data_IF_542711215320
#
_entry.id   IF_542711215320
#
_cell.length_a   1.000
_cell.length_b   1.000
_cell.length_c   1.000
_cell.angle_alpha   90.00
_cell.angle_beta   90.00
_cell.angle_gamma   90.00
#
_symmetry.space_group_name_H-M   'P 1'
#
loop_
_entity.id
_entity.type
_entity.pdbx_description
1 polymer ?
#
# COMPACT_ATOMS: atom_id res chain seq x y z
N UNK A 1 4.97 -0.72 0.87
CA UNK A 1 4.85 0.25 0.11
C UNK A 1 3.60 1.31 1.17
N UNK A 2 2.69 0.59 1.27
CA UNK A 2 1.32 1.49 2.10
C UNK A 2 1.70 1.82 3.32
N UNK A 3 2.54 0.79 4.21
CA UNK A 3 3.09 1.67 5.52
C UNK A 3 4.68 2.52 5.54
N UNK A 4 5.16 2.17 4.39
CA UNK A 4 6.35 3.18 4.13
C UNK A 4 5.64 4.62 4.00
N UNK A 5 4.67 4.81 2.82
CA UNK A 5 3.77 5.89 2.48
C UNK A 5 3.19 6.39 3.29
N UNK A 6 2.28 6.14 4.45
CA UNK A 6 2.03 6.48 5.66
C UNK A 6 2.68 7.01 6.56
N UNK A 7 4.06 6.09 7.12
CA UNK A 7 5.00 6.63 8.17
C UNK A 7 5.86 7.76 7.41
N UNK A 8 6.24 7.69 6.33
CA UNK A 8 6.45 8.96 5.63
C UNK A 8 6.07 10.35 5.31
N UNK A 9 4.60 9.95 5.18
CA UNK A 9 3.66 11.24 5.01
C UNK A 9 2.74 10.81 5.87
N UNK A 10 2.63 10.57 7.00
CA UNK A 10 1.59 10.52 8.27
C UNK A 10 1.17 11.79 8.49
N UNK A 11 1.57 13.34 8.33
CA UNK A 11 0.88 14.51 8.18
C UNK A 11 0.06 14.64 7.01
N UNK A 12 0.15 13.89 6.14
CA UNK A 12 -1.00 13.74 4.78
C UNK A 12 -2.14 13.08 4.47
N UNK A 13 -1.75 11.61 5.19
CA UNK A 13 -2.60 10.68 5.70
C UNK A 13 -3.51 10.73 6.71
N UNK A 14 -4.40 9.74 6.70
CA UNK A 14 -5.53 9.86 8.08
C UNK A 14 -5.51 8.14 8.83
N UNK A 15 -4.33 7.32 8.28
CA UNK A 15 -4.74 5.95 8.29
C UNK A 15 -3.79 5.16 7.23
N UNK A 16 -3.83 3.82 7.35
CA UNK A 16 -3.77 2.71 6.58
C UNK A 16 -4.59 1.34 6.22
N UNK A 17 -4.39 0.49 5.62
CA UNK A 17 -4.95 -0.80 5.35
C UNK A 17 -3.83 -1.39 4.95
N UNK A 18 -3.54 -2.21 5.25
CA UNK A 18 -2.20 -3.62 5.53
C UNK A 18 -2.80 -4.43 5.29
N UNK A 19 -2.59 -5.41 4.20
CA UNK A 19 -2.92 -6.67 3.49
C UNK A 19 -1.76 -7.90 3.30
N UNK A 20 -1.22 -8.57 4.51
CA UNK A 20 -0.48 -9.60 3.62
C UNK A 20 1.00 -8.50 3.82
N UNK A 21 1.26 -7.23 4.72
CA UNK A 21 2.59 -6.49 4.44
C UNK A 21 3.82 -6.73 5.44
N UNK A 22 4.13 -5.89 5.82
CA UNK A 22 5.36 -5.96 7.12
C UNK A 22 5.43 -4.69 7.67
N UNK A 23 6.34 -4.84 8.61
CA UNK A 23 6.76 -3.56 9.51
C UNK A 23 7.79 -2.63 8.24
N UNK A 24 7.58 -1.27 9.26
CA UNK A 24 8.28 0.05 8.13
C UNK A 24 9.58 -0.31 8.29
N UNK A 25 10.14 -0.39 7.17
CA UNK A 25 11.82 -0.55 6.71
C UNK A 25 12.62 -1.75 7.16
N UNK A 26 11.15 -2.89 7.09
CA UNK A 26 11.67 -4.10 7.29
C UNK A 26 12.90 -4.74 6.54
N UNK A 27 12.93 -4.80 5.54
CA UNK A 27 14.08 -5.31 4.24
C UNK A 27 15.51 -4.64 5.37
N UNK A 28 15.49 -3.23 5.61
CA UNK A 28 16.60 -2.59 5.82
C UNK A 28 18.19 -2.57 4.92
N UNK A 29 16.89 -2.56 3.51
CA UNK A 29 17.37 -1.99 2.29
C UNK A 29 18.60 -3.72 1.22
N UNK A 30 17.80 -4.57 2.52
CA UNK A 30 18.68 -6.16 2.12
C UNK A 30 17.96 -6.97 1.44
N UNK A 31 17.68 -7.67 0.15
CA UNK A 31 16.85 -8.30 -0.91
C UNK A 31 16.88 -10.02 0.19
N UNK A 32 18.03 -9.95 0.99
CA UNK A 32 17.91 -11.22 1.61
C UNK A 32 17.10 -11.58 2.76
N UNK A 33 17.09 -10.33 3.62
CA UNK A 33 15.87 -9.98 4.58
C UNK A 33 14.69 -9.95 4.21
N UNK A 34 14.36 -8.84 3.29
CA UNK A 34 13.28 -8.85 2.47
C UNK A 34 12.80 -10.25 2.11
N UNK A 35 13.40 -11.07 1.71
CA UNK A 35 12.82 -12.90 0.81
C UNK A 35 13.14 -14.04 2.16
N UNK A 36 13.51 -13.47 3.22
CA UNK A 36 13.64 -14.91 4.29
C UNK A 36 13.09 -14.47 5.15
N UNK A 37 13.19 -13.00 6.19
CA UNK A 37 12.68 -12.43 7.63
C UNK A 37 11.42 -11.71 7.46
N UNK A 38 11.16 -10.95 6.44
CA UNK A 38 10.22 -10.47 5.98
C UNK A 38 9.01 -11.27 5.42
N UNK A 39 9.75 -11.88 4.28
CA UNK A 39 8.78 -12.72 3.44
C UNK A 39 9.37 -14.32 3.78
N UNK A 40 8.60 -15.45 2.90
CA UNK A 40 9.30 -16.21 2.52
C UNK A 40 9.23 -16.89 0.77
N UNK A 41 10.06 -16.06 0.40
CA UNK A 41 9.78 -15.64 -0.86
C UNK A 41 11.33 -16.09 -1.69
N UNK A 42 12.48 -16.40 -0.86
CA UNK A 42 13.47 -16.77 -0.97
C UNK A 42 13.32 -18.42 -1.36
N UNK A 43 14.08 -18.75 -2.83
CA UNK A 43 13.73 -19.97 -3.35
C UNK A 43 15.30 -20.52 -3.31
N UNK A 44 16.40 -19.97 -3.37
CA UNK A 44 17.99 -20.48 -2.40
C UNK A 44 18.11 -20.66 -0.72
N UNK A 45 17.17 -19.86 0.09
CA UNK A 45 17.15 -19.48 1.31
C UNK A 45 16.14 -20.10 2.16
N UNK A 46 16.19 -21.03 2.91
CA UNK A 46 15.46 -21.07 4.14
C UNK A 46 13.99 -19.90 4.48
N UNK A 47 13.09 -19.97 4.82
CA UNK A 47 12.45 -19.21 5.42
C UNK A 47 13.15 -18.71 6.94
N UNK A 48 13.13 -17.45 7.57
CA UNK A 48 13.34 -17.42 8.75
C UNK A 48 12.34 -16.56 9.62
N UNK A 49 10.82 -16.15 8.33
CA UNK A 49 10.35 -15.30 9.24
C UNK A 49 9.52 -16.25 10.55
N UNK A 50 9.50 -15.14 11.84
CA UNK A 50 9.54 -16.28 13.20
C UNK A 50 8.72 -14.84 14.09
N UNK A 51 8.14 -15.08 15.22
CA UNK A 51 7.74 -14.26 15.84
C UNK A 51 8.73 -13.24 16.61
N UNK A 52 8.89 -11.58 16.66
CA UNK A 52 9.95 -11.02 16.73
C UNK A 52 11.11 -10.80 15.64
N UNK A 53 11.27 -12.27 14.42
CA UNK A 53 12.14 -12.08 13.84
C UNK A 53 12.43 -10.98 12.93
N UNK A 54 11.59 -9.90 12.34
CA UNK A 54 11.50 -8.60 12.18
C UNK A 54 12.43 -7.47 12.77
N UNK A 55 12.88 -7.79 14.32
CA UNK A 55 13.67 -6.86 15.34
C UNK A 55 13.15 -5.41 15.23
N UNK A 56 11.49 -5.91 15.57
CA UNK A 56 10.81 -4.21 15.79
C UNK A 56 11.56 -2.84 16.71
N UNK A 57 12.07 -3.63 17.55
CA UNK A 57 12.87 -2.36 18.37
C UNK A 57 14.10 -1.61 17.28
N UNK A 58 14.61 -2.54 16.32
CA UNK A 58 15.55 -1.64 15.84
C UNK A 58 14.77 -1.14 14.82
N UNK A 59 13.77 -1.97 14.16
CA UNK A 59 13.06 -0.41 13.15
C UNK A 59 12.04 0.33 13.71
N UNK A 60 11.73 0.68 14.90
CA UNK A 60 11.70 1.77 15.81
C UNK A 60 12.99 3.23 15.35
N UNK A 61 13.50 2.28 16.20
CA UNK A 61 15.10 3.32 15.79
C UNK A 61 15.63 3.81 14.89
N UNK A 62 15.47 2.92 13.85
CA UNK A 62 15.17 3.73 12.48
C UNK A 62 14.28 4.30 12.01
N UNK A 63 12.88 4.39 12.01
CA UNK A 63 11.73 5.59 12.12
C UNK A 63 12.09 6.49 12.88
N UNK A 64 12.82 6.82 13.88
CA UNK A 64 12.93 7.72 14.76
C UNK A 64 13.92 8.59 14.69
N UNK A 65 15.03 7.71 14.14
CA UNK A 65 15.93 8.25 13.52
C UNK A 65 15.81 8.89 12.04
N UNK A 66 15.52 8.66 11.52
CA UNK A 66 14.83 8.72 9.85
C UNK A 66 13.71 10.33 10.33
N UNK A 67 12.85 10.40 11.23
CA UNK A 67 12.41 11.05 11.73
C UNK A 67 13.18 12.67 12.27
N UNK A 68 13.89 12.37 12.92
CA UNK A 68 14.44 13.26 13.42
C UNK A 68 15.66 13.77 12.76
N UNK A 69 15.92 13.20 11.50
CA UNK A 69 16.64 13.78 10.30
C UNK A 69 15.82 14.29 9.54
N UNK A 70 14.81 14.70 9.50
CA UNK A 70 13.33 15.06 8.74
C UNK A 70 13.13 14.20 7.56
N UNK A 71 13.40 12.94 7.24
CA UNK A 71 13.52 12.37 6.16
C UNK A 71 12.11 11.24 5.72
N UNK A 72 11.06 11.59 6.98
CA UNK A 72 9.52 11.39 7.63
C UNK A 72 9.00 12.62 8.13
N UNK A 73 7.63 12.26 8.55
CA UNK A 73 7.24 12.79 9.43
C UNK A 73 7.44 12.19 10.67
N UNK A 74 7.28 13.57 11.59
CA UNK A 74 7.28 13.20 13.16
C UNK A 74 6.29 11.96 13.64
N UNK A 75 6.89 10.72 14.19
CA UNK A 75 5.73 9.60 14.42
C UNK A 75 4.77 10.16 15.44
N UNK A 76 4.49 10.94 16.07
CA UNK A 76 3.74 11.61 16.61
C UNK A 76 2.38 11.71 16.16
N UNK A 77 2.84 12.16 14.71
CA UNK A 77 1.25 12.62 13.54
C UNK A 77 0.48 10.95 13.69
N UNK A 78 1.50 9.77 13.47
CA UNK A 78 0.51 8.29 12.97
C UNK A 78 -0.38 8.39 14.76
N UNK A 79 -0.26 8.58 16.05
CA UNK A 79 -0.90 8.78 16.82
C UNK A 79 -2.78 8.68 16.80
N UNK A 80 -2.88 9.07 15.92
CA UNK A 80 -4.27 9.58 15.42
C UNK A 80 -5.07 8.81 14.25
N UNK A 81 -4.05 7.94 13.69
CA UNK A 81 -4.60 7.13 12.61
C UNK A 81 -4.84 5.91 12.75
N UNK A 82 -6.26 5.42 11.84
CA UNK A 82 -7.12 4.02 11.76
C UNK A 82 -6.28 2.99 11.00
N UNK A 83 -5.97 2.00 11.76
CA UNK A 83 -5.34 1.32 10.89
C UNK A 83 -5.47 0.11 10.97
N UNK A 84 -5.86 -0.55 9.86
CA UNK A 84 -6.71 -2.03 9.22
C UNK A 84 -5.52 -2.72 9.00
N UNK A 85 -5.40 -4.00 9.47
CA UNK A 85 -4.32 -5.23 8.62
C UNK A 85 -5.10 -6.54 8.69
N UNK A 86 -4.93 -7.22 7.86
CA UNK A 86 -5.67 -8.22 7.56
C UNK A 86 -4.04 -9.38 7.25
N UNK A 87 -4.26 -10.42 8.19
CA UNK A 87 -3.02 -12.12 7.57
C UNK A 87 -3.76 -13.28 7.15
N UNK A 88 -3.79 -13.72 6.01
CA UNK A 88 -4.16 -15.11 6.07
C UNK A 88 -3.70 -16.18 7.26
N UNK A 89 -4.53 -16.71 7.81
CA UNK A 89 -3.84 -17.76 8.53
C UNK A 89 -3.20 -18.89 7.82
N UNK A 90 -3.21 -19.05 6.46
CA UNK A 90 -2.38 -19.72 5.63
C UNK A 90 -1.70 -19.48 4.93
N UNK A 91 -1.64 -17.43 4.90
CA UNK A 91 -0.10 -16.90 3.99
C UNK A 91 1.10 -18.02 4.00
N UNK A 92 1.46 -18.07 3.19
CA UNK A 92 3.09 -19.30 3.02
C UNK A 92 3.69 -17.91 2.65
N UNK A 93 3.58 -16.75 2.23
CA UNK A 93 4.30 -15.46 1.43
C UNK A 93 4.97 -14.74 2.41
N UNK A 94 3.93 -14.46 2.80
CA UNK A 94 3.95 -13.15 4.21
C UNK A 94 3.32 -14.19 5.29
N UNK A 95 4.10 -14.81 5.93
CA UNK A 95 3.32 -15.49 7.23
C UNK A 95 3.08 -14.61 7.94
N UNK A 96 1.77 -15.09 9.26
CA UNK A 96 1.27 -14.02 9.97
C UNK A 96 2.10 -13.70 11.18
N UNK A 97 3.16 -14.47 11.14
CA UNK A 97 4.84 -13.76 12.29
C UNK A 97 5.04 -12.75 11.76
N UNK A 98 5.41 -11.97 10.72
CA UNK A 98 5.60 -10.90 10.17
C UNK A 98 4.59 -9.37 10.32
N UNK A 99 3.26 -9.93 10.14
CA UNK A 99 2.15 -8.98 10.23
C UNK A 99 1.74 -9.14 11.53
N UNK A 100 2.23 -9.70 12.41
CA UNK A 100 2.23 -9.62 14.38
C UNK A 100 3.36 -8.86 14.72
N UNK A 101 4.83 -8.93 13.88
CA UNK A 101 5.30 -7.48 14.29
C UNK A 101 4.85 -6.63 13.49
N UNK A 102 3.99 -6.33 12.75
CA UNK A 102 4.03 -4.84 12.37
C UNK A 102 2.63 -4.69 13.32
N UNK A 103 2.13 -5.50 13.92
CA UNK A 103 0.90 -5.22 14.85
C UNK A 103 1.52 -4.51 15.80
N UNK A 104 3.14 -5.39 16.59
CA UNK A 104 3.75 -4.51 17.34
C UNK A 104 4.52 -3.50 17.22
N UNK A 105 4.60 -2.96 16.49
CA UNK A 105 5.51 -1.86 15.36
C UNK A 105 4.44 -0.22 15.77
N UNK A 106 3.25 -0.84 15.31
CA UNK A 106 2.17 0.09 15.17
C UNK A 106 2.06 0.36 16.68
N UNK A 107 1.83 -0.34 17.84
CA UNK A 107 1.43 -0.31 18.62
C UNK A 107 2.45 0.11 19.26
N UNK A 108 3.38 0.70 19.08
CA UNK A 108 4.54 1.58 19.70
C UNK A 108 3.99 3.37 19.34
N UNK A 109 3.16 3.21 18.17
CA UNK A 109 3.06 4.77 18.18
C UNK A 109 1.83 4.68 18.04
N UNK A 110 0.69 4.13 18.07
CA UNK A 110 -0.74 4.12 18.08
C UNK A 110 -1.59 3.33 18.85
N UNK A 111 -2.85 3.82 19.32
CA UNK A 111 -3.28 2.98 20.08
C UNK A 111 -3.89 1.92 19.92
N UNK A 112 -4.60 1.33 21.03
CA UNK A 112 -5.03 -0.23 20.75
C UNK A 112 -6.33 0.05 19.72
N UNK A 113 -7.09 0.55 20.64
CA UNK A 113 -8.79 0.99 19.84
C UNK A 113 -8.75 1.48 18.36
N UNK A 114 -7.02 2.23 18.05
CA UNK A 114 -6.87 2.55 16.60
C UNK A 114 -6.85 1.58 15.47
N UNK A 115 -6.03 0.05 16.15
CA UNK A 115 -5.61 -0.77 15.07
C UNK A 115 -6.68 -2.36 15.30
N UNK A 116 -7.19 -2.24 14.24
CA UNK A 116 -8.32 -3.52 13.95
C UNK A 116 -7.09 -4.74 12.94
N UNK A 117 -7.26 -5.73 13.43
CA UNK A 117 -6.31 -6.63 12.91
C UNK A 117 -6.98 -8.32 13.16
N UNK A 118 -7.73 -8.63 11.84
CA UNK A 118 -8.06 -9.67 11.24
C UNK A 118 -6.79 -10.99 10.58
N UNK A 119 -7.13 -11.55 11.26
CA UNK A 119 -6.32 -13.11 11.30
C UNK A 119 -6.34 -14.58 11.49
N UNK A 120 -7.32 -14.47 11.16
CA UNK A 120 -8.32 -15.86 11.69
C UNK A 120 -9.03 -16.57 10.26
N UNK A 121 -8.94 -15.49 9.36
CA UNK A 121 -9.66 -16.11 7.70
C UNK A 121 -8.40 -17.32 7.17
N UNK A 122 -8.64 -18.37 6.32
CA UNK A 122 -7.67 -19.22 6.54
C UNK A 122 -7.83 -18.74 4.50
N UNK A 123 -7.32 -17.44 4.21
CA UNK A 123 -6.97 -17.17 3.01
C UNK A 123 -5.47 -17.46 2.72
N UNK A 124 -4.99 -17.59 1.84
CA UNK A 124 -3.66 -18.06 1.15
C UNK A 124 -3.54 -16.47 0.31
N UNK A 125 -2.21 -16.00 0.37
CA UNK A 125 -1.22 -14.65 -0.03
C UNK A 125 -2.37 -14.57 -0.96
N UNK A 126 -2.73 -13.69 -1.18
CA UNK A 126 -3.76 -12.70 -2.02
C UNK A 126 -4.71 -11.67 -1.44
N UNK A 127 -5.11 -10.82 -2.32
CA UNK A 127 -6.44 -9.49 -1.77
C UNK A 127 -7.79 -10.51 -1.76
N UNK A 128 -8.49 -10.71 -0.22
CA UNK A 128 -9.47 -10.85 0.09
C UNK A 128 -10.60 -10.75 -0.48
N UNK A 129 -11.34 -10.68 -1.48
CA UNK A 129 -12.68 -10.12 -1.74
C UNK A 129 -13.59 -11.07 -1.79
N UNK A 130 -15.11 -10.46 -1.74
CA UNK A 130 -16.54 -11.45 -1.48
C UNK A 130 -16.95 -11.86 -2.52
N UNK A 131 -16.80 -11.63 -3.85
CA UNK A 131 -16.93 -11.65 -5.05
C UNK A 131 -16.30 -12.42 -6.15
N UNK A 132 -14.97 -11.87 -6.18
CA UNK A 132 -14.45 -11.95 -7.49
C UNK A 132 -12.65 -12.85 -6.98
N UNK A 133 -12.26 -13.80 -8.12
CA UNK A 133 -11.19 -14.48 -7.96
C UNK A 133 -11.01 -15.46 -7.72
N UNK A 134 -9.83 -16.64 -7.59
CA UNK A 134 -9.41 -17.87 -7.23
C UNK A 134 -10.48 -18.13 -5.78
N UNK A 135 -10.50 -19.30 -5.63
CA UNK A 135 -10.39 -19.66 -4.09
C UNK A 135 -9.52 -18.98 -2.90
N UNK A 136 -10.29 -19.11 -1.90
CA UNK A 136 -9.34 -18.18 -0.57
C UNK A 136 -8.17 -18.79 -0.77
N UNK A 137 -7.84 -19.99 -0.77
CA UNK A 137 -6.79 -21.18 -0.70
C UNK A 137 -5.44 -21.11 -1.98
N UNK A 138 -6.06 -20.57 -2.69
CA UNK A 138 -5.54 -20.63 -3.59
C UNK A 138 -4.09 -19.65 -3.33
N UNK A 139 -3.15 -20.15 -3.79
CA UNK A 139 -2.09 -18.88 -3.88
C UNK A 139 -1.36 -18.89 -5.45
N UNK A 140 -1.61 -17.80 -6.13
CA UNK A 140 -1.43 -17.96 -7.39
C UNK A 140 -2.09 -16.65 -8.28
N UNK A 141 -1.56 -16.20 -9.41
CA UNK A 141 -2.09 -15.21 -10.87
C UNK A 141 -3.70 -15.26 -10.66
N UNK A 142 -4.37 -14.14 -10.44
CA UNK A 142 -4.23 -12.79 -9.76
C UNK A 142 -3.96 -12.18 -8.91
N UNK A 143 -3.72 -12.89 -8.24
CA UNK A 143 -3.27 -12.96 -5.97
C UNK A 143 -4.69 -11.57 -5.73
N UNK A 144 -5.58 -12.55 -6.27
CA UNK A 144 -6.98 -11.62 -5.82
C UNK A 144 -8.06 -12.75 -5.35
N UNK A 145 -8.52 -12.98 -4.58
CA UNK A 145 -8.96 -14.39 -3.91
C UNK A 145 -10.42 -13.93 -3.28
N UNK A 146 -11.75 -14.72 -3.56
CA UNK A 146 -12.82 -14.91 -3.30
C UNK A 146 -12.98 -15.54 -1.78
N UNK A 147 -12.59 -14.80 -0.85
CA UNK A 147 -12.87 -15.96 0.19
C UNK A 147 -13.76 -15.25 1.50
N UNK A 148 -15.34 -14.61 0.52
CA UNK A 148 -16.68 -14.43 1.12
C UNK A 148 -15.88 -13.22 2.50
N UNK A 149 -15.18 -12.62 1.72
CA UNK A 149 -14.46 -11.37 2.63
C UNK A 149 -14.31 -10.00 1.46
N UNK A 150 -15.02 -9.19 2.41
CA UNK A 150 -14.81 -7.56 1.53
C UNK A 150 -13.68 -7.16 2.62
N UNK A 151 -12.23 -7.32 2.48
CA UNK A 151 -11.51 -6.74 2.87
C UNK A 151 -11.34 -5.35 2.76
N UNK A 152 -11.49 -4.90 1.38
CA UNK A 152 -11.68 -3.78 1.06
C UNK A 152 -12.48 -2.39 1.78
N UNK A 153 -13.68 -3.29 1.91
CA UNK A 153 -14.68 -2.47 2.53
C UNK A 153 -14.55 -2.78 4.04
N UNK A 154 -13.97 -3.44 4.76
CA UNK A 154 -13.42 -3.63 5.87
C UNK A 154 -12.44 -2.14 6.38
N UNK A 155 -11.84 -2.57 5.57
CA UNK A 155 -10.49 -1.38 5.69
C UNK A 155 -11.08 -0.20 5.62
N UNK A 156 -11.77 0.24 4.62
CA UNK A 156 -12.33 1.49 4.52
C UNK A 156 -13.48 2.53 5.28
N UNK A 157 -13.60 0.93 5.95
CA UNK A 157 -14.66 1.65 7.27
C UNK A 157 -13.90 1.78 8.27
N UNK A 158 -12.94 0.75 8.70
CA UNK A 158 -12.10 1.37 9.70
C UNK A 158 -11.25 2.73 9.63
N UNK A 159 -11.04 3.17 8.68
CA UNK A 159 -10.15 4.36 8.54
C UNK A 159 -11.27 5.30 8.19
N UNK A 160 -12.19 5.10 7.34
CA UNK A 160 -12.93 6.51 7.69
C UNK A 160 -14.40 6.42 8.18
N UNK A 161 -14.17 5.36 8.86
CA UNK A 161 -15.61 5.45 9.76
C UNK A 161 -16.62 4.65 9.08
N UNK A 162 -17.79 5.47 9.33
CA UNK A 162 -19.47 4.88 9.07
C UNK A 162 -19.47 5.18 7.40
N UNK A 163 -19.75 4.21 6.91
CA UNK A 163 -19.96 4.45 5.04
C UNK A 163 -20.96 4.15 4.64
N UNK A 164 -21.53 4.71 3.64
CA UNK A 164 -22.70 4.04 2.80
C UNK A 164 -22.45 2.89 2.83
N UNK A 165 -23.98 1.91 2.01
CA UNK A 165 -23.86 0.35 1.49
C UNK A 165 -23.36 0.58 0.03
N UNK A 166 -22.37 -0.24 -0.57
CA UNK A 166 -21.58 -0.49 -1.28
C UNK A 166 -22.45 -0.32 -2.64
N UNK A 167 -22.06 0.65 -4.01
CA UNK A 167 -22.66 -0.12 -5.25
C UNK A 167 -22.57 -1.73 -5.77
N UNK A 168 -23.83 -1.83 -5.82
CA UNK A 168 -24.15 -3.43 -6.28
C UNK A 168 -24.37 -3.49 -7.39
N UNK A 169 -24.58 -2.49 -8.19
CA UNK A 169 -24.96 -2.36 -9.59
C UNK A 169 -23.71 -1.75 -10.33
N UNK A 170 -24.01 -1.23 -11.87
CA UNK A 170 -23.12 -0.39 -12.37
C UNK A 170 -22.32 0.62 -11.60
N UNK A 171 -20.90 0.76 -12.03
CA UNK A 171 -20.56 1.99 -11.47
C UNK A 171 -20.63 2.97 -11.82
N UNK A 172 -21.21 4.34 -11.21
CA UNK A 172 -21.49 5.36 -11.55
C UNK A 172 -20.56 6.13 -11.94
N UNK A 173 -18.96 5.91 -11.59
CA UNK A 173 -17.94 6.89 -11.90
C UNK A 173 -17.03 6.41 -12.90
N UNK A 174 -16.28 7.13 -13.23
CA UNK A 174 -14.58 6.66 -14.86
C UNK A 174 -13.80 6.38 -14.19
N UNK A 175 -13.10 5.27 -14.92
CA UNK A 175 -11.43 4.96 -14.48
C UNK A 175 -10.74 5.98 -15.54
N UNK A 176 -10.05 6.36 -15.20
CA UNK A 176 -9.21 7.48 -16.23
C UNK A 176 -7.18 6.83 -15.48
N UNK A 177 -6.66 7.02 -17.13
CA UNK A 177 -5.40 6.54 -16.98
C UNK A 177 -4.60 7.82 -17.46
N UNK A 178 -3.41 7.75 -16.75
CA UNK A 178 -2.93 9.22 -16.70
C UNK A 178 -1.29 8.63 -16.81
N UNK A 179 -0.87 9.84 -16.88
CA UNK A 179 0.92 9.09 -17.41
C UNK A 179 1.96 9.76 -16.01
N UNK A 180 2.31 8.67 -15.55
CA UNK A 180 3.10 8.55 -14.66
C UNK A 180 4.48 9.10 -14.44
N UNK A 181 4.79 9.04 -15.67
CA UNK A 181 6.35 10.60 -16.27
C UNK A 181 6.08 11.75 -15.81
N UNK A 182 4.90 12.38 -15.89
CA UNK A 182 4.48 13.81 -15.16
C UNK A 182 4.94 13.57 -13.65
N UNK A 183 5.03 12.48 -12.87
CA UNK A 183 5.44 12.71 -11.45
C UNK A 183 6.87 12.09 -10.92
N UNK A 184 7.43 11.22 -12.54
CA UNK A 184 8.66 10.40 -12.12
C UNK A 184 9.28 10.27 -13.42
N UNK A 185 10.15 11.35 -14.15
CA UNK A 185 10.80 10.85 -15.43
C UNK A 185 11.81 9.30 -15.17
N UNK A 186 11.79 9.18 -16.25
CA UNK A 186 11.52 7.60 -16.98
C UNK A 186 11.46 6.54 -15.72
N UNK A 187 10.09 6.17 -15.42
CA UNK A 187 9.42 5.76 -14.25
C UNK A 187 9.86 4.57 -14.42
N UNK A 188 9.94 3.61 -15.83
CA UNK A 188 10.74 2.47 -15.62
C UNK A 188 11.84 1.92 -15.14
N UNK A 189 12.88 3.23 -15.30
CA UNK A 189 13.90 3.01 -14.19
C UNK A 189 14.07 2.71 -13.02
N UNK A 190 13.16 3.08 -12.26
CA UNK A 190 12.28 3.04 -11.23
C UNK A 190 11.32 2.36 -10.28
N UNK A 191 11.34 1.13 -11.39
CA UNK A 191 9.97 0.34 -11.19
C UNK A 191 8.62 0.78 -11.46
N UNK A 192 8.68 1.82 -11.44
CA UNK A 192 6.85 2.70 -12.08
C UNK A 192 6.61 1.94 -13.85
N UNK A 193 5.74 1.97 -13.76
CA UNK A 193 4.59 2.07 -14.93
C UNK A 193 5.16 3.37 -15.83
N UNK A 194 5.06 3.29 -16.86
CA UNK A 194 4.75 4.65 -17.19
C UNK A 194 2.85 5.12 -17.34
N UNK A 195 2.06 4.27 -16.68
CA UNK A 195 0.22 4.22 -17.03
C UNK A 195 -0.07 3.94 -15.59
N UNK A 196 -0.46 5.09 -14.76
CA UNK A 196 -1.14 4.80 -13.69
C UNK A 196 -2.87 5.32 -13.74
N UNK A 197 -3.69 4.76 -12.67
CA UNK A 197 -5.08 4.61 -12.88
C UNK A 197 -5.34 5.51 -12.26
N UNK A 198 -6.77 6.02 -11.72
CA UNK A 198 -7.55 6.54 -11.27
C UNK A 198 -9.40 6.35 -11.28
N UNK A 199 -10.14 5.91 -10.63
CA UNK A 199 -11.29 5.96 -10.44
C UNK A 199 -11.83 7.07 -9.68
N UNK A 200 -12.84 7.67 -10.32
CA UNK A 200 -13.40 8.70 -9.88
C UNK A 200 -14.60 8.82 -9.75
N UNK A 201 -15.53 8.77 -8.84
CA UNK A 201 -17.10 8.51 -8.51
C UNK A 201 -17.66 10.11 -8.88
N UNK A 202 -19.06 9.33 -9.55
CA UNK A 202 -19.66 10.72 -10.14
C UNK A 202 -19.76 11.77 -9.45
N UNK A 203 -20.52 11.81 -8.49
CA UNK A 203 -20.40 13.13 -7.09
C UNK A 203 -19.13 13.44 -7.13
N UNK A 204 -17.38 13.06 -7.26
CA UNK A 204 -16.50 13.66 -7.47
C UNK A 204 -16.19 14.45 -8.51
N UNK A 205 -16.32 14.01 -9.75
CA UNK A 205 -16.24 14.33 -11.04
C UNK A 205 -17.38 15.83 -11.53
N UNK A 206 -18.55 16.24 -10.69
CA UNK A 206 -19.70 16.71 -11.01
C UNK A 206 -18.96 17.91 -10.28
N UNK A 207 -18.02 18.14 -8.79
CA UNK A 207 -17.83 18.91 -8.46
C UNK A 207 -16.59 19.50 -8.05
N UNK A 208 -16.06 18.55 -9.21
CA UNK A 208 -14.08 19.15 -9.40
C UNK A 208 -13.49 18.44 -8.34
N UNK A 209 -13.76 17.70 -7.47
CA UNK A 209 -13.23 16.71 -6.58
C UNK A 209 -13.72 17.23 -5.28
N UNK A 210 -14.40 18.62 -4.90
CA UNK A 210 -15.00 19.24 -4.11
C UNK A 210 -15.39 18.64 -2.64
N UNK A 211 -14.63 18.12 -1.67
CA UNK A 211 -15.52 16.98 -0.42
C UNK A 211 -15.33 15.88 -1.04
N UNK A 212 -14.17 15.02 -1.75
CA UNK A 212 -14.28 13.93 -1.59
C UNK A 212 -12.71 13.68 -0.75
N UNK A 213 -12.89 12.45 -0.85
CA UNK A 213 -11.81 11.76 0.28
C UNK A 213 -11.25 11.24 -1.05
N UNK A 214 -9.73 11.08 -0.69
CA UNK A 214 -8.72 9.95 -1.88
C UNK A 214 -8.31 9.16 -1.11
N UNK A 215 -8.50 7.83 -1.47
CA UNK A 215 -7.63 6.91 -1.19
C UNK A 215 -6.33 6.08 -1.62
N UNK A 216 -5.69 5.62 -1.60
CA UNK A 216 -4.12 5.71 -2.59
C UNK A 216 -3.83 3.25 -2.31
N UNK A 217 -4.48 3.22 -3.52
CA UNK A 217 -4.69 1.44 -3.01
C UNK A 217 -3.65 1.01 -4.01
N UNK A 218 -2.60 0.88 -3.38
CA UNK A 218 -1.33 -0.08 -3.64
C UNK A 218 -1.48 -1.70 -4.73
N UNK A 219 -1.54 -2.10 -5.36
CA UNK A 219 -1.14 -3.81 -6.02
C UNK A 219 -0.02 -4.07 -5.21
N UNK A 220 0.29 -5.62 -5.39
CA UNK A 220 1.08 -6.41 -4.98
C UNK A 220 2.08 -6.63 -5.78
N UNK A 221 3.15 -7.41 -5.75
CA UNK A 221 4.15 -7.90 -6.77
C UNK A 221 2.87 -9.06 -7.67
N UNK A 222 3.75 -8.90 -8.82
CA UNK A 222 2.83 -9.79 -9.97
C UNK A 222 1.46 -9.05 -9.92
N UNK A 223 1.18 -7.95 -9.78
CA UNK A 223 0.04 -7.82 -9.86
C UNK A 223 -0.15 -6.33 -10.73
N UNK A 224 0.75 -6.47 -11.48
CA UNK A 224 0.98 -4.91 -12.19
C UNK A 224 0.24 -4.97 -13.53
N UNK A 225 0.91 -4.38 -14.43
CA UNK A 225 -0.05 -4.06 -15.41
C UNK A 225 0.17 -5.36 -17.14
N UNK A 226 1.33 -5.19 -16.94
CA UNK A 226 1.63 -6.46 -17.86
C UNK A 226 1.53 -8.09 -17.48
N UNK A 227 1.33 -8.17 -15.69
CA UNK A 227 1.15 -9.52 -15.29
C UNK A 227 -0.46 -9.52 -15.60
N UNK A 228 -0.88 -8.97 -14.97
CA UNK A 228 -2.45 -8.70 -15.07
C UNK A 228 -3.58 -7.57 -15.52
N UNK A 229 -2.93 -6.92 -16.38
CA UNK A 229 -3.63 -5.75 -16.53
C UNK A 229 -4.49 -4.70 -16.03
N UNK A 230 -5.35 -4.31 -16.05
CA UNK A 230 -6.59 -3.54 -14.70
C UNK A 230 -7.21 -3.92 -14.12
N UNK A 231 -6.82 -6.01 -13.73
CA UNK A 231 -7.59 -6.43 -12.93
C UNK A 231 -7.35 -6.12 -11.33
N UNK A 232 -6.39 -5.61 -10.87
CA UNK A 232 -6.65 -4.86 -9.85
C UNK A 232 -7.30 -3.99 -9.58
N UNK A 233 -6.99 -2.67 -10.69
CA UNK A 233 -7.65 -1.81 -10.61
C UNK A 233 -9.21 -2.02 -10.54
N UNK A 234 -9.74 -2.62 -11.23
CA UNK A 234 -10.83 -3.18 -11.34
C UNK A 234 -11.52 -3.88 -10.05
N UNK A 235 -10.85 -4.61 -10.09
CA UNK A 235 -11.38 -6.21 -8.76
C UNK A 235 -10.89 -6.04 -7.80
N UNK A 236 -10.22 -5.64 -7.00
CA UNK A 236 -9.42 -5.48 -5.79
C UNK A 236 -10.90 -4.94 -4.48
N UNK A 237 -11.77 -4.71 -5.21
CA UNK A 237 -13.26 -4.23 -4.32
C UNK A 237 -13.23 -3.10 -4.05
N UNK A 238 -12.42 -1.94 -4.06
CA UNK A 238 -12.61 -0.53 -3.51
C UNK A 238 -14.03 0.19 -4.29
N UNK A 239 -13.21 0.34 -5.48
CA UNK A 239 -14.63 0.84 -5.94
C UNK A 239 -16.06 0.90 -5.78
N UNK A 240 -16.97 -0.06 -5.69
CA UNK A 240 -18.21 -0.13 -5.54
C UNK A 240 -18.30 0.92 -4.08
N UNK A 241 -17.45 0.75 -2.97
CA UNK A 241 -17.26 1.63 -1.81
C UNK A 241 -17.09 2.70 -2.03
N UNK A 242 -15.79 3.14 -3.25
CA UNK A 242 -15.93 4.85 -3.14
C UNK A 242 -16.98 5.07 -4.41
N UNK A 243 -17.72 4.78 -4.84
CA UNK A 243 -18.70 5.19 -5.90
C UNK A 243 -19.92 5.76 -5.23
N UNK A 244 -20.02 4.65 -3.65
CA UNK A 244 -21.04 5.67 -3.10
C UNK A 244 -20.71 6.46 -1.96
N UNK A 245 -19.99 6.58 -1.89
CA UNK A 245 -18.77 7.56 -0.16
C UNK A 245 -18.02 8.60 -0.91
N UNK A 246 -18.07 8.96 -2.03
CA UNK A 246 -17.35 10.08 -2.74
C UNK A 246 -15.73 9.87 -2.24
N UNK A 247 -15.10 8.85 -2.57
CA UNK A 247 -14.28 8.00 -2.56
C UNK A 247 -13.64 8.18 -3.68
N UNK A 248 -12.14 9.18 -3.66
CA UNK A 248 -11.52 8.79 -5.44
C UNK A 248 -10.41 8.04 -5.15
N UNK A 249 -9.99 7.07 -5.75
CA UNK A 249 -9.14 6.29 -5.39
C UNK A 249 -7.90 5.77 -6.66
N UNK A 250 -6.96 6.73 -6.17
CA UNK A 250 -5.53 6.09 -6.70
C UNK A 250 -4.71 4.92 -6.91
N UNK A 251 -4.41 4.58 -8.03
CA UNK A 251 -4.11 3.10 -8.23
C UNK A 251 -2.56 3.61 -9.07
N UNK A 252 -1.57 4.04 -8.33
CA UNK A 252 0.05 3.78 -9.00
C UNK A 252 0.29 2.81 -9.55
N UNK A 253 0.72 2.59 -10.61
CA UNK A 253 1.62 1.15 -10.91
C UNK A 253 2.75 1.01 -10.65
N UNK A 254 3.67 -0.30 -10.32
CA UNK A 254 4.78 0.01 -10.42
C UNK A 254 4.85 -1.11 -11.58
N UNK A 255 6.35 -1.54 -12.09
CA UNK A 255 6.59 -2.43 -13.12
C UNK A 255 7.73 -3.09 -13.06
N UNK A 256 7.87 -3.95 -13.35
CA UNK A 256 9.25 -4.97 -13.71
C UNK A 256 10.69 -4.23 -13.94
N UNK A 257 11.54 -4.58 -13.33
CA UNK A 257 12.94 -4.35 -13.85
C UNK A 257 13.52 -5.75 -14.26
N UNK A 258 14.08 -5.83 -15.13
CA UNK A 258 14.63 -7.23 -15.56
C UNK A 258 16.07 -6.24 -15.58
N UNK A 259 16.80 -7.73 -15.52
CA UNK A 259 16.67 -9.42 -15.09
C UNK A 259 16.37 -9.73 -13.99
N UNK A 260 17.30 -8.94 -13.09
CA UNK A 260 17.65 -9.27 -11.47
C UNK A 260 16.92 -8.40 -10.65
N UNK A 261 16.66 -6.90 -10.95
CA UNK A 261 16.62 -5.84 -10.03
C UNK A 261 15.22 -5.56 -9.39
N UNK A 262 14.07 -6.04 -10.07
CA UNK A 262 12.84 -6.59 -9.49
C UNK A 262 11.97 -7.28 -10.55
N UNK A 263 12.13 -8.79 -11.05
CA UNK A 263 11.23 -9.30 -12.22
C UNK A 263 9.86 -9.25 -11.68
N UNK A 264 9.35 -8.81 -10.30
CA UNK A 264 7.86 -9.13 -9.86
C UNK A 264 7.20 -8.17 -9.41
N UNK A 265 7.63 -6.57 -10.69
CA UNK A 265 7.01 -5.43 -10.37
C UNK A 265 6.64 -5.20 -8.86
N UNK A 266 7.17 -5.52 -7.92
CA UNK A 266 6.94 -5.08 -6.50
C UNK A 266 7.22 -3.67 -6.46
N UNK A 267 6.26 -2.98 -5.55
CA UNK A 267 6.65 -1.48 -5.06
C UNK A 267 8.17 -1.85 -4.38
N UNK A 268 9.14 -0.15 -4.61
CA UNK A 268 10.30 -0.55 -3.50
C UNK A 268 10.02 -0.42 -1.72
N UNK A 269 10.43 -1.71 -1.68
CA UNK A 269 10.40 -2.33 -0.14
C UNK A 269 11.61 -2.68 0.35
N UNK A 270 12.78 -3.03 -0.30
CA UNK A 270 13.93 -3.47 -0.43
C UNK A 270 14.91 -2.87 -0.94
N UNK A 271 14.98 -1.58 -1.36
CA UNK A 271 15.74 -0.51 -2.03
C UNK A 271 16.56 -0.65 -2.91
N UNK A 272 15.55 -1.53 -4.35
CA UNK A 272 16.30 -1.76 -5.20
C UNK A 272 16.40 -0.73 -6.51
N UNK A 273 15.66 0.39 -6.07
CA UNK A 273 15.72 1.72 -6.92
C UNK A 273 16.32 3.05 -6.08
N UNK A 274 16.10 2.94 -5.07
CA UNK A 274 17.37 4.11 -3.84
C UNK A 274 17.43 3.91 -2.81
N UNK A 275 18.22 4.11 -1.97
CA UNK A 275 18.48 3.86 -0.44
C UNK A 275 18.21 4.87 0.47
N UNK A 276 17.18 5.30 0.20
CA UNK A 276 15.86 6.40 0.67
C UNK A 276 14.74 5.37 0.42
N UNK A 277 14.54 4.72 -0.36
CA UNK A 277 13.09 4.06 -0.88
C UNK A 277 12.15 3.63 0.29
N UNK A 278 12.62 3.93 1.68
CA UNK A 278 11.85 4.10 2.95
C UNK A 278 11.13 5.83 3.19
N UNK A 279 11.89 6.96 2.87
CA UNK A 279 11.63 8.26 2.90
C UNK A 279 10.99 8.96 2.11
N UNK A 280 10.79 10.09 2.64
CA UNK A 280 10.51 11.09 1.49
C UNK A 280 10.49 11.21 0.25
N UNK A 281 11.85 11.14 0.51
CA UNK A 281 12.43 11.26 -0.79
C UNK A 281 12.93 10.19 -1.59
N UNK A 282 12.47 8.77 -1.21
CA UNK A 282 12.96 7.43 -2.18
C UNK A 282 11.61 8.13 -3.76
N UNK A 283 12.33 7.16 -4.65
CA UNK A 283 11.62 8.27 -6.24
C UNK A 283 9.95 7.63 -6.50
N UNK A 284 9.68 5.99 -5.49
CA UNK A 284 8.54 5.75 -6.20
C UNK A 284 7.62 6.58 -4.89
N UNK A 285 8.20 6.57 -3.68
CA UNK A 285 7.52 7.62 -2.36
C UNK A 285 6.80 8.82 -3.11
N UNK A 286 8.03 9.57 -3.36
CA UNK A 286 8.28 11.29 -3.89
C UNK A 286 7.03 11.19 -5.04
N UNK A 287 7.10 10.18 -6.13
CA UNK A 287 6.10 9.87 -7.62
C UNK A 287 4.63 9.78 -6.64
N UNK A 288 4.51 8.76 -5.93
CA UNK A 288 2.89 8.78 -5.46
C UNK A 288 2.68 10.10 -4.63
N UNK A 289 3.31 10.76 -4.03
CA UNK A 289 2.86 11.59 -2.98
C UNK A 289 2.56 12.98 -4.24
N UNK A 290 3.53 13.08 -5.19
CA UNK A 290 2.89 14.25 -6.20
C UNK A 290 1.70 13.88 -7.03
N UNK A 291 1.20 12.53 -7.13
CA UNK A 291 0.13 12.06 -7.34
C UNK A 291 -1.06 12.77 -6.38
N UNK A 292 -0.49 12.25 -5.28
CA UNK A 292 -1.69 12.77 -4.53
C UNK A 292 -1.47 14.12 -4.07
N UNK A 293 -0.95 14.96 -4.33
CA UNK A 293 -0.86 16.58 -4.33
C UNK A 293 -1.40 17.22 -4.99
N UNK A 294 -0.99 16.61 -6.70
CA UNK A 294 -2.19 16.80 -7.53
C UNK A 294 -3.64 16.68 -7.23
N UNK A 295 -3.90 15.78 -6.83
CA UNK A 295 -5.35 14.74 -6.58
C UNK A 295 -6.34 16.13 -5.69
N UNK A 296 -5.49 16.70 -4.27
CA UNK A 296 -5.56 16.81 -3.09
C UNK A 296 -5.45 18.60 -3.34
N UNK A 297 -5.23 19.19 -4.48
CA UNK A 297 -4.83 20.86 -4.74
C UNK A 297 -3.54 21.10 -3.87
N UNK A 298 -2.87 20.84 -3.26
CA UNK A 298 -1.91 20.97 -2.05
C UNK A 298 -0.87 21.21 -3.09
N UNK A 299 -0.64 22.31 -3.73
CA UNK A 299 1.14 22.63 -4.42
C UNK A 299 2.20 21.99 -3.32
N UNK A 300 3.45 21.69 -3.98
CA UNK A 300 4.54 21.50 -3.23
C UNK A 300 4.72 22.51 -3.15
N UNK A 301 5.22 22.49 -1.93
CA UNK A 301 6.23 23.91 -1.30
C UNK A 301 6.86 24.35 -2.12
N UNK A 302 6.89 25.30 -3.14
CA UNK A 302 7.84 25.55 -4.02
C UNK A 302 8.87 26.30 -2.97
N UNK A 303 10.18 25.60 -3.37
CA UNK A 303 11.02 26.24 -2.24
C UNK A 303 11.84 27.30 -3.74
N UNK A 304 11.61 28.39 -3.37
CA UNK A 304 11.74 29.66 -3.73
C UNK A 304 13.31 29.95 -3.73
N UNK A 305 14.46 29.25 -4.11
CA UNK A 305 15.59 29.74 -4.44
C UNK A 305 15.42 31.29 -4.53
N UNK A 306 15.33 32.32 -4.04
CA UNK A 306 16.08 33.64 -4.14
C UNK A 306 17.70 33.52 -4.17
N UNK A 307 18.16 33.87 -5.42
CA UNK A 307 19.69 34.14 -5.63
C UNK A 307 19.94 35.42 -4.70
#
# INVERSE_FOLDING_TARGET
MAVQFEVAFSQTVQGAGVIAGGPYFCSQGSVLIATTSCSCTSELFPCRARPGGTRIAELIAFTDWFAGAGGIDPPAALAGHHIWMFSGSADTVVPQPVMNDLYFYYRHYVDADHISYTRNLPAEHAMPTDQYGNSCATLGTPYINNCGYDAAGELLRWIYGPLTPRNNGTLGGRFIAFDQSEFLPLPGWHGMAETGYVYVPKACDANSGAGCRLHVAFHGCQQDLDDIGTTFVERAGYNAWADSNKIVVLYPQASAIYPYTNPKACWDWFAYDDARYAQKSGNQMAAVKRMVDRLTGVAPATVLVRR
#
